data_IF_985032275495
#
_entry.id   IF_985032275495
#
_cell.length_a   1.000
_cell.length_b   1.000
_cell.length_c   1.000
_cell.angle_alpha   90.00
_cell.angle_beta   90.00
_cell.angle_gamma   90.00
#
_symmetry.space_group_name_H-M   'P 1'
#
loop_
_entity.id
_entity.type
_entity.pdbx_description
1 polymer ?
#
# COMPACT_ATOMS: atom_id res chain seq x y z
N UNK A 1 13.29 -4.96 0.92
CA UNK A 1 12.79 -6.47 -0.18
C UNK A 1 11.16 -6.22 0.04
N UNK A 2 10.75 -6.39 -1.70
CA UNK A 2 9.61 -6.86 -2.12
C UNK A 2 8.87 -8.04 -1.93
N UNK A 3 7.02 -8.32 -1.31
CA UNK A 3 6.81 -9.50 -1.61
C UNK A 3 5.95 -9.64 -2.23
N UNK A 4 5.68 -10.09 -3.37
CA UNK A 4 4.55 -10.47 -4.44
C UNK A 4 3.57 -11.20 -3.84
N UNK A 5 3.45 -12.08 -2.70
CA UNK A 5 2.64 -13.05 -2.22
C UNK A 5 2.42 -12.78 -0.95
N UNK A 6 2.32 -12.39 -0.22
CA UNK A 6 2.44 -11.72 1.27
C UNK A 6 1.25 -12.84 1.99
N UNK A 7 0.56 -13.47 1.19
CA UNK A 7 -0.58 -14.55 1.61
C UNK A 7 0.41 -15.66 1.85
N UNK A 8 1.06 -16.06 1.05
CA UNK A 8 2.32 -17.51 1.22
C UNK A 8 2.96 -16.94 2.16
N UNK A 9 3.54 -15.91 2.45
CA UNK A 9 4.44 -15.37 3.71
C UNK A 9 3.72 -15.43 5.04
N UNK A 10 2.76 -15.06 5.07
CA UNK A 10 1.96 -14.73 6.60
C UNK A 10 1.35 -16.39 6.41
N UNK A 11 1.30 -17.06 5.99
CA UNK A 11 0.84 -18.81 5.81
C UNK A 11 1.85 -19.36 6.23
N UNK A 12 3.26 -19.31 6.06
CA UNK A 12 4.25 -20.30 6.07
C UNK A 12 5.48 -19.86 6.91
N UNK A 13 5.42 -19.50 8.46
CA UNK A 13 6.29 -19.43 9.57
C UNK A 13 7.89 -19.40 8.72
N UNK A 14 8.23 -20.30 8.51
CA UNK A 14 9.33 -20.43 7.49
C UNK A 14 9.78 -19.68 6.47
N UNK A 15 9.23 -19.39 5.76
CA UNK A 15 8.96 -18.27 4.18
C UNK A 15 9.01 -16.72 5.32
N UNK A 16 8.34 -16.54 6.18
CA UNK A 16 8.66 -15.40 7.18
C UNK A 16 9.72 -15.36 7.87
N UNK A 17 10.15 -16.08 8.39
CA UNK A 17 11.88 -15.97 9.08
C UNK A 17 12.45 -15.94 8.22
N UNK A 18 12.79 -16.64 6.95
CA UNK A 18 13.46 -16.42 5.54
C UNK A 18 13.39 -14.40 5.52
N UNK A 19 12.67 -14.41 4.75
CA UNK A 19 12.07 -12.53 4.51
C UNK A 19 12.49 -12.40 5.79
N UNK A 20 12.51 -12.12 6.98
CA UNK A 20 12.63 -11.08 7.92
C UNK A 20 14.00 -11.37 8.14
N UNK A 21 15.05 -12.46 8.11
CA UNK A 21 15.91 -12.53 8.63
C UNK A 21 16.89 -12.19 7.06
N UNK A 22 16.76 -12.42 6.29
CA UNK A 22 17.65 -12.37 5.43
C UNK A 22 18.49 -10.66 5.10
N UNK A 23 20.05 -10.72 5.75
CA UNK A 23 20.63 -9.67 6.06
C UNK A 23 21.08 -9.71 4.13
N UNK A 24 21.58 -8.86 3.55
CA UNK A 24 22.12 -8.15 2.90
C UNK A 24 23.59 -8.60 3.34
N UNK A 25 24.44 -9.83 2.40
CA UNK A 25 25.70 -10.13 2.63
C UNK A 25 26.65 -9.32 2.49
N UNK A 26 26.23 -7.80 1.96
CA UNK A 26 27.69 -7.04 1.49
C UNK A 26 28.08 -6.33 2.60
N UNK A 27 28.29 -5.78 3.43
CA UNK A 27 29.23 -5.48 4.75
C UNK A 27 29.02 -5.47 6.14
N UNK A 28 30.58 -6.21 6.19
CA UNK A 28 30.41 -6.84 7.63
C UNK A 28 30.26 -5.46 9.15
N UNK A 29 29.98 -4.43 8.85
CA UNK A 29 30.72 -3.57 9.76
C UNK A 29 28.89 -2.50 10.42
N UNK A 30 28.20 -2.60 9.37
CA UNK A 30 26.28 -2.22 10.40
C UNK A 30 26.08 -2.69 10.69
N UNK A 31 25.19 -3.17 11.24
CA UNK A 31 23.37 -3.37 11.07
C UNK A 31 22.71 -2.68 10.65
N UNK A 32 22.15 -3.00 9.69
CA UNK A 32 21.04 -2.09 8.85
C UNK A 32 19.67 -2.59 9.23
N UNK A 33 18.94 -1.31 9.36
CA UNK A 33 17.28 -1.72 9.14
C UNK A 33 17.15 -2.31 7.90
N UNK A 34 15.59 -3.39 7.54
CA UNK A 34 15.18 -3.90 6.73
C UNK A 34 13.95 -3.51 6.81
N UNK A 35 13.71 -3.57 5.92
CA UNK A 35 12.28 -2.66 5.21
C UNK A 35 11.62 -3.90 4.26
N UNK A 36 10.65 -4.48 5.17
CA UNK A 36 10.18 -5.83 4.17
C UNK A 36 8.42 -4.75 3.60
N UNK A 37 7.92 -5.12 2.29
CA UNK A 37 7.22 -4.12 2.31
C UNK A 37 6.22 -5.61 1.26
N UNK A 38 5.00 -5.78 1.96
CA UNK A 38 4.11 -6.91 1.84
C UNK A 38 3.22 -6.00 0.67
N UNK A 39 2.59 -6.47 0.20
CA UNK A 39 1.41 -5.41 -1.26
C UNK A 39 0.06 -6.14 -1.13
N UNK A 40 -0.88 -5.30 -1.14
CA UNK A 40 -1.98 -5.83 -1.79
C UNK A 40 -2.95 -6.73 -0.05
N UNK A 41 -2.79 -6.17 0.74
CA UNK A 41 -2.78 -7.25 1.86
C UNK A 41 -4.59 -7.17 2.60
N UNK A 42 -5.31 -6.93 1.83
CA UNK A 42 -6.71 -6.74 2.30
C UNK A 42 -7.48 -7.50 2.63
N UNK A 43 -7.17 -8.94 2.67
CA UNK A 43 -7.87 -10.62 2.81
C UNK A 43 -7.71 -10.05 4.33
N UNK A 44 -6.04 -9.69 4.80
CA UNK A 44 -5.40 -10.29 6.14
C UNK A 44 -5.62 -9.32 7.28
N UNK A 45 -5.80 -8.21 6.97
CA UNK A 45 -5.99 -6.99 7.80
C UNK A 45 -7.73 -7.01 8.53
N UNK A 46 -8.26 -7.54 7.79
CA UNK A 46 -9.66 -7.06 8.33
C UNK A 46 -10.16 -7.50 9.69
N UNK A 47 -10.94 -7.11 10.60
CA UNK A 47 -11.31 -7.78 11.81
C UNK A 47 -12.23 -9.23 11.50
N UNK A 48 -13.07 -9.01 10.59
CA UNK A 48 -13.96 -9.67 9.85
C UNK A 48 -13.04 -11.20 8.88
N UNK A 49 -11.62 -11.01 9.30
CA UNK A 49 -11.02 -11.78 8.16
C UNK A 49 -10.87 -13.26 8.85
N UNK A 50 -11.01 -14.00 7.35
CA UNK A 50 -11.17 -15.79 7.55
C UNK A 50 -10.41 -15.96 9.10
N UNK A 51 -11.30 -17.05 9.61
CA UNK A 51 -9.62 -17.72 10.55
C UNK A 51 -8.54 -18.52 10.02
N UNK A 52 -8.30 -18.59 8.88
CA UNK A 52 -6.98 -18.76 8.43
C UNK A 52 -6.03 -18.05 8.14
N UNK A 53 -6.68 -16.62 7.54
CA UNK A 53 -6.61 -14.77 7.64
C UNK A 53 -5.84 -14.63 8.88
N UNK A 54 -6.98 -14.66 9.51
CA UNK A 54 -6.58 -14.20 11.07
C UNK A 54 -5.65 -15.56 11.61
N UNK A 55 -5.34 -16.39 11.54
CA UNK A 55 -4.11 -16.97 12.26
C UNK A 55 -2.53 -16.65 11.40
N UNK A 56 -3.03 -16.69 10.52
CA UNK A 56 -1.77 -16.09 9.37
C UNK A 56 -1.42 -14.50 9.42
N UNK A 57 -2.14 -13.27 10.12
CA UNK A 57 -1.67 -12.25 10.87
C UNK A 57 -0.90 -12.09 12.28
N UNK A 58 -1.60 -13.48 13.07
CA UNK A 58 -1.29 -13.94 14.22
C UNK A 58 -0.14 -14.04 13.89
N UNK A 59 0.18 -15.03 12.77
CA UNK A 59 1.69 -15.01 13.22
C UNK A 59 2.67 -14.02 12.50
N UNK A 60 2.56 -13.13 12.04
CA UNK A 60 3.23 -11.98 11.52
C UNK A 60 3.32 -11.15 13.61
N UNK A 61 2.26 -10.87 13.74
CA UNK A 61 2.29 -10.39 15.14
C UNK A 61 3.28 -10.78 15.92
N UNK A 62 3.18 -11.96 16.01
CA UNK A 62 4.12 -12.87 17.02
C UNK A 62 5.38 -12.85 16.73
N UNK A 63 6.16 -12.70 15.51
CA UNK A 63 7.36 -12.53 15.05
C UNK A 63 7.61 -10.93 15.02
N UNK A 64 6.70 -9.92 14.76
CA UNK A 64 7.53 -8.37 15.15
C UNK A 64 7.36 -7.86 16.77
N UNK A 65 6.81 -8.61 17.66
CA UNK A 65 6.35 -8.50 18.91
C UNK A 65 7.15 -9.28 19.67
N UNK A 66 7.89 -10.11 19.76
CA UNK A 66 8.36 -11.34 20.36
C UNK A 66 9.96 -10.80 20.66
N UNK A 67 10.68 -11.95 21.34
CA UNK A 67 11.91 -12.16 21.45
C UNK A 67 12.98 -11.63 20.13
N UNK A 68 12.22 -12.46 19.12
CA UNK A 68 12.95 -12.05 17.35
C UNK A 68 12.65 -10.97 17.15
N UNK A 69 11.65 -10.43 17.36
CA UNK A 69 11.35 -8.77 16.80
C UNK A 69 12.25 -8.08 17.14
N UNK A 70 12.54 -8.01 18.68
CA UNK A 70 13.39 -6.75 19.54
C UNK A 70 15.05 -7.45 18.76
N UNK A 71 15.62 -8.34 18.14
CA UNK A 71 16.47 -8.63 17.73
C UNK A 71 16.71 -8.59 16.47
N UNK A 72 15.61 -8.62 15.85
CA UNK A 72 15.61 -8.37 14.24
C UNK A 72 15.58 -6.77 13.91
N UNK A 73 16.28 -6.08 12.64
CA UNK A 73 16.35 -4.71 12.58
C UNK A 73 15.23 -5.09 11.34
N UNK A 74 13.78 -5.05 11.81
CA UNK A 74 12.99 -5.68 10.46
C UNK A 74 11.98 -4.41 10.51
N UNK A 75 11.38 -3.74 9.68
CA UNK A 75 10.03 -2.71 9.43
C UNK A 75 9.38 -3.68 8.65
N UNK A 76 7.93 -3.52 9.21
CA UNK A 76 7.06 -4.50 7.74
C UNK A 76 6.45 -3.23 7.50
N UNK A 77 6.18 -3.20 6.35
CA UNK A 77 4.82 -2.11 6.19
C UNK A 77 4.29 -3.03 4.62
N UNK A 78 2.74 -2.85 5.14
CA UNK A 78 2.09 -3.08 4.85
C UNK A 78 1.18 -2.47 3.83
N UNK A 79 0.76 -2.15 2.62
CA UNK A 79 -0.34 -1.56 1.94
C UNK A 79 -1.45 -2.64 1.70
N UNK A 80 -2.94 -1.89 2.21
CA UNK A 80 -3.84 -2.11 1.61
C UNK A 80 -4.73 -0.94 1.25
N UNK A 81 -6.48 -1.10 0.45
CA UNK A 81 -7.09 -0.02 0.22
C UNK A 81 -8.02 -0.36 1.32
N UNK A 82 -8.23 -1.09 2.49
CA UNK A 82 -9.19 -1.16 2.98
C UNK A 82 -8.96 0.45 3.81
N UNK A 83 -10.26 0.60 4.28
CA UNK A 83 -10.43 1.69 5.50
C UNK A 83 -9.89 0.88 6.82
N UNK A 84 -9.07 2.26 7.06
CA UNK A 84 -8.22 2.07 8.04
C UNK A 84 -9.16 1.60 9.46
N UNK A 85 -10.51 2.22 9.66
CA UNK A 85 -11.27 1.88 10.83
C UNK A 85 -11.38 0.27 10.87
N UNK A 86 -11.36 -0.48 9.59
CA UNK A 86 -11.59 -1.76 9.81
C UNK A 86 -10.19 -2.75 9.81
N UNK A 87 -9.10 -2.03 9.87
CA UNK A 87 -8.13 -2.92 10.48
C UNK A 87 -8.06 -3.73 11.96
N UNK A 88 -7.81 -4.91 11.82
CA UNK A 88 -7.87 -5.51 13.72
C UNK A 88 -6.70 -4.62 14.32
N UNK A 89 -7.57 -4.21 15.55
CA UNK A 89 -6.53 -3.35 16.86
C UNK A 89 -5.41 -4.27 16.80
N UNK A 90 -5.03 -5.27 16.68
CA UNK A 90 -4.06 -5.83 17.19
C UNK A 90 -2.60 -5.36 16.70
N UNK A 91 -3.18 -5.19 15.32
CA UNK A 91 -2.11 -4.57 14.12
C UNK A 91 -1.93 -2.55 14.53
N UNK A 92 -2.96 -1.92 14.71
CA UNK A 92 -3.12 -0.67 15.21
C UNK A 92 -2.53 0.17 16.53
N UNK A 93 -2.49 -1.31 17.54
CA UNK A 93 -2.41 -1.13 18.75
C UNK A 93 -0.78 -0.14 19.57
N UNK A 94 -0.68 0.62 20.30
CA UNK A 94 0.11 1.37 20.22
C UNK A 94 1.78 0.75 20.78
N UNK A 95 2.64 1.13 20.41
CA UNK A 95 4.08 0.19 20.59
C UNK A 95 4.12 -1.23 19.36
N UNK A 96 3.54 -1.65 18.80
CA UNK A 96 3.42 -2.39 18.25
C UNK A 96 2.96 -1.30 16.40
N UNK A 97 2.11 -0.82 15.92
CA UNK A 97 1.86 -0.11 14.96
C UNK A 97 3.37 1.21 14.99
N UNK A 98 4.29 1.71 14.17
CA UNK A 98 5.32 2.84 14.19
C UNK A 98 4.35 3.83 13.79
N UNK A 99 4.10 3.83 12.72
CA UNK A 99 3.31 4.58 12.05
C UNK A 99 1.71 4.14 11.12
N UNK A 100 0.92 5.49 10.95
CA UNK A 100 -0.20 4.37 10.16
C UNK A 100 -0.30 5.84 9.47
N UNK A 101 -0.23 5.56 7.42
CA UNK A 101 -0.62 6.51 6.45
C UNK A 101 -1.96 6.23 5.59
N UNK A 102 -2.69 7.38 5.66
CA UNK A 102 -4.19 7.30 4.91
C UNK A 102 -3.57 7.93 3.75
N UNK A 103 -4.04 7.56 2.70
CA UNK A 103 -3.68 7.91 1.15
C UNK A 103 -5.18 8.56 0.91
N UNK A 104 -5.34 10.09 1.58
CA UNK A 104 -6.77 10.48 1.19
C UNK A 104 -6.92 10.79 -0.67
N UNK A 105 -7.71 11.27 -0.82
CA UNK A 105 -8.67 12.32 -2.19
C UNK A 105 -7.54 13.30 -1.65
N UNK A 106 -7.39 13.66 -2.93
CA UNK A 106 -6.74 15.61 -2.70
C UNK A 106 -8.05 16.51 -2.67
N UNK A 107 -7.71 17.85 -1.77
CA UNK A 107 -8.50 18.42 -1.65
C UNK A 107 -8.29 19.67 -3.03
N UNK A 108 -8.87 20.71 -3.23
CA UNK A 108 -8.95 21.52 -4.63
C UNK A 108 -7.56 21.95 -4.62
N UNK A 109 -6.71 22.67 -3.42
CA UNK A 109 -5.68 23.12 -3.12
C UNK A 109 -4.34 22.17 -3.86
N UNK A 110 -4.97 21.00 -3.11
CA UNK A 110 -3.43 19.86 -3.27
C UNK A 110 -3.57 19.38 -4.65
N UNK A 111 -4.88 19.21 -5.03
CA UNK A 111 -4.87 18.97 -7.16
C UNK A 111 -4.13 20.08 -7.70
N UNK A 112 -4.81 21.12 -7.57
CA UNK A 112 -4.13 22.31 -8.20
C UNK A 112 -2.40 22.42 -7.76
N UNK A 113 -2.14 22.24 -7.26
CA UNK A 113 -0.88 22.32 -6.54
C UNK A 113 0.36 21.33 -6.93
N UNK A 114 -0.47 19.74 -7.28
CA UNK A 114 0.01 19.03 -8.12
C UNK A 114 0.51 18.70 -9.42
N UNK A 115 -0.54 19.09 -10.09
CA UNK A 115 -1.03 19.25 -11.09
C UNK A 115 -0.60 20.63 -12.19
N UNK A 116 0.29 19.99 -13.07
CA UNK A 116 0.97 21.72 -13.93
C UNK A 116 0.45 22.18 -14.26
N UNK A 117 0.73 23.49 -14.63
CA UNK A 117 0.07 24.75 -14.98
C UNK A 117 -0.39 24.43 -16.55
N UNK A 118 -1.21 24.88 -16.76
CA UNK A 118 -2.58 25.04 -17.73
C UNK A 118 -3.30 23.56 -17.75
N UNK A 119 -3.00 22.49 -17.15
CA UNK A 119 -4.10 21.25 -17.30
C UNK A 119 -5.02 21.93 -15.91
N UNK A 120 -6.57 22.05 -16.22
CA UNK A 120 -7.73 22.22 -15.77
C UNK A 120 -7.60 21.59 -14.16
N UNK A 121 -8.25 22.49 -13.06
CA UNK A 121 -8.65 21.77 -12.16
C UNK A 121 -9.57 20.83 -12.28
N UNK A 122 -9.80 19.87 -11.40
CA UNK A 122 -10.50 18.62 -11.45
C UNK A 122 -11.93 19.62 -10.62
N UNK A 123 -13.03 19.01 -10.79
CA UNK A 123 -14.30 20.26 -10.08
C UNK A 123 -14.67 19.02 -8.82
N UNK A 124 -14.55 17.65 -9.13
CA UNK A 124 -14.44 16.80 -7.37
C UNK A 124 -12.87 16.89 -6.90
N UNK A 125 -12.66 16.52 -5.67
CA UNK A 125 -11.69 16.02 -4.73
C UNK A 125 -11.23 14.74 -5.96
N UNK A 126 -10.40 14.65 -6.81
CA UNK A 126 -9.41 13.65 -7.15
C UNK A 126 -8.95 12.72 -6.34
N UNK A 127 -8.50 11.54 -6.57
CA UNK A 127 -7.84 10.46 -6.22
C UNK A 127 -6.31 10.49 -7.11
N UNK A 128 -5.28 10.43 -6.25
CA UNK A 128 -4.10 9.86 -7.56
C UNK A 128 -4.15 9.58 -8.77
N UNK A 129 -5.07 8.52 -9.00
CA UNK A 129 -5.07 7.41 -10.10
C UNK A 129 -6.11 8.92 -11.15
N UNK A 130 -6.75 9.23 -10.91
CA UNK A 130 -7.43 10.37 -11.49
C UNK A 130 -6.67 11.43 -11.73
N UNK A 131 -5.53 11.70 -10.58
CA UNK A 131 -4.98 13.08 -11.53
C UNK A 131 -4.16 12.70 -12.55
N UNK A 132 -3.89 11.45 -12.74
CA UNK A 132 -2.67 10.40 -13.39
C UNK A 132 -3.38 10.57 -15.08
N UNK A 133 -5.02 10.30 -14.64
CA UNK A 133 -5.83 10.44 -15.74
C UNK A 133 -5.90 11.94 -16.36
N UNK A 134 -6.03 12.71 -15.70
CA UNK A 134 -6.39 14.08 -16.32
C UNK A 134 -5.06 14.42 -17.05
N UNK A 135 -3.46 13.79 -16.46
CA UNK A 135 -2.72 14.51 -17.40
C UNK A 135 -2.28 13.13 -18.37
N UNK A 136 -3.41 12.65 -18.75
CA UNK A 136 -3.20 11.78 -20.30
C UNK A 136 -1.73 10.99 -20.15
N UNK A 137 -1.09 10.53 -18.99
CA UNK A 137 -0.37 9.74 -19.23
C UNK A 137 -0.53 8.28 -19.09
N UNK A 138 -1.68 7.92 -18.90
CA UNK A 138 -2.53 6.42 -18.82
C UNK A 138 -3.12 6.43 -20.61
N UNK A 139 -2.57 5.37 -21.38
CA UNK A 139 -3.61 5.18 -22.34
C UNK A 139 -4.34 3.64 -21.95
N UNK A 140 -5.48 3.81 -21.58
CA UNK A 140 -6.45 2.26 -21.19
C UNK A 140 -6.54 1.64 -22.55
N UNK A 141 -5.75 0.76 -22.41
CA UNK A 141 -6.37 -0.08 -23.62
C UNK A 141 -7.97 -0.29 -23.54
N UNK A 142 -8.71 0.22 -24.88
CA UNK A 142 -9.85 0.12 -24.92
C UNK A 142 -10.39 -0.93 -26.26
N UNK A 143 -11.16 -1.85 -25.99
CA UNK A 143 -11.74 -2.19 -27.53
C UNK A 143 -12.83 -1.73 -27.74
N UNK A 144 -13.24 -0.99 -27.63
CA UNK A 144 -14.23 0.23 -28.08
C UNK A 144 -13.54 1.33 -28.64
N UNK A 145 -13.50 1.80 -29.49
CA UNK A 145 -12.83 3.00 -30.59
C UNK A 145 -13.19 3.96 -29.62
N UNK A 146 -12.46 5.07 -29.22
CA UNK A 146 -12.43 6.18 -28.42
C UNK A 146 -12.61 7.15 -29.57
N UNK A 147 -14.63 7.60 -29.27
CA UNK A 147 -15.08 8.66 -30.19
C UNK A 147 -13.83 9.69 -29.80
N UNK A 148 -13.78 10.22 -30.75
CA UNK A 148 -13.50 11.81 -30.95
C UNK A 148 -14.69 12.49 -30.72
N UNK A 149 -14.55 13.47 -29.77
CA UNK A 149 -15.43 14.74 -29.37
C UNK A 149 -15.26 15.61 -30.00
N UNK A 150 -15.78 15.50 -31.59
CA UNK A 150 -15.87 16.31 -32.80
C UNK A 150 -16.25 17.97 -31.67
N UNK A 151 -15.53 18.60 -31.32
CA UNK A 151 -16.43 19.90 -31.15
C UNK A 151 -17.23 20.80 -32.13
N UNK A 152 -18.56 20.42 -32.15
CA UNK A 152 -19.89 20.85 -32.96
C UNK A 152 -20.47 22.11 -32.15
N UNK A 153 -19.94 22.85 -32.85
CA UNK A 153 -21.34 24.09 -32.49
C UNK A 153 -21.01 25.47 -31.90
N UNK A 154 -20.52 25.92 -32.16
CA UNK A 154 -20.90 27.98 -31.85
C UNK A 154 -21.70 28.19 -32.93
N UNK A 155 -22.92 28.13 -32.09
CA UNK A 155 -23.93 29.17 -33.05
C UNK A 155 -24.40 29.89 -32.60
N UNK A 156 -23.67 31.66 -33.03
CA UNK A 156 -24.61 32.92 -32.51
C UNK A 156 -25.81 33.04 -32.45
#
# INVERSE_FOLDING_TARGET
MYVVDPEQMFRDAGYLLEVMCVRSSDSEDEPRWQLVIAEDTDEYLRVTARRDAGAALGRLLNVTDGILGQGMRSIVLLTTNEDISKLHPALTRPGRCLAEVGFQKFNPRQARAWLPEGVPSPTAEPSLAELYEILGTNSPISTVPKQESTSLGMYL
#
